data_IF_656259365571
#
_entry.id   IF_656259365571
#
_cell.length_a   1.000
_cell.length_b   1.000
_cell.length_c   1.000
_cell.angle_alpha   90.00
_cell.angle_beta   90.00
_cell.angle_gamma   90.00
#
_symmetry.space_group_name_H-M   'P 1'
#
loop_
_entity.id
_entity.type
_entity.pdbx_description
1 polymer ?
#
# COMPACT_ATOMS: atom_id res chain seq x y z
N UNK A 1 0.82 13.36 -17.07
CA UNK A 1 0.96 13.17 -15.28
C UNK A 1 2.49 13.58 -14.66
N UNK A 2 3.22 12.96 -15.27
CA UNK A 2 4.73 13.01 -14.91
C UNK A 2 5.69 13.78 -15.51
N UNK A 3 5.14 14.79 -16.37
CA UNK A 3 5.88 15.83 -17.22
C UNK A 3 6.99 16.89 -16.39
N UNK A 4 6.44 17.02 -15.14
CA UNK A 4 6.93 17.58 -13.83
C UNK A 4 7.60 16.62 -12.46
N UNK A 5 7.41 15.60 -12.99
CA UNK A 5 7.42 14.64 -11.69
C UNK A 5 8.54 13.53 -11.87
N UNK A 6 9.06 13.26 -10.79
CA UNK A 6 10.41 12.08 -10.79
C UNK A 6 9.79 10.99 -9.81
N UNK A 7 9.61 9.98 -10.50
CA UNK A 7 8.91 8.43 -10.38
C UNK A 7 10.03 7.59 -10.16
N UNK A 8 10.48 6.90 -8.61
CA UNK A 8 11.42 5.87 -8.11
C UNK A 8 10.08 4.57 -8.14
N UNK A 9 10.73 3.07 -8.61
CA UNK A 9 10.28 1.83 -8.07
C UNK A 9 11.35 1.17 -7.62
N UNK A 10 11.70 1.41 -6.65
CA UNK A 10 12.91 0.51 -5.38
C UNK A 10 12.30 -0.83 -5.35
N UNK A 11 13.24 -2.31 -5.22
CA UNK A 11 12.89 -3.01 -4.83
C UNK A 11 12.99 -3.12 -3.48
N UNK A 12 12.46 -3.30 -2.54
CA UNK A 12 12.91 -3.80 -0.99
C UNK A 12 13.75 -4.98 -0.68
N UNK A 13 14.70 -4.96 0.03
CA UNK A 13 15.88 -5.85 0.17
C UNK A 13 15.09 -7.16 1.54
N UNK A 14 15.52 -7.78 1.82
CA UNK A 14 14.81 -8.99 2.42
C UNK A 14 15.07 -8.46 3.81
N UNK A 15 14.66 -9.58 4.36
CA UNK A 15 14.42 -9.00 6.11
C UNK A 15 16.12 -8.85 6.32
N UNK A 16 16.52 -8.12 7.19
CA UNK A 16 17.84 -7.44 7.84
C UNK A 16 18.64 -6.44 7.03
N UNK A 17 17.74 -6.57 5.97
CA UNK A 17 18.80 -5.18 4.95
C UNK A 17 17.54 -4.45 4.27
N UNK A 18 16.16 -4.53 4.61
CA UNK A 18 15.94 -3.92 3.73
C UNK A 18 14.82 -3.09 5.29
N UNK A 19 13.66 -2.06 4.40
CA UNK A 19 13.01 -1.58 5.02
C UNK A 19 11.55 -2.47 5.77
N UNK A 20 11.10 -2.30 7.20
CA UNK A 20 10.48 -3.02 7.95
C UNK A 20 9.91 -2.69 9.06
N UNK A 21 8.44 -3.03 9.00
CA UNK A 21 7.57 -2.37 9.89
C UNK A 21 7.49 -3.26 11.21
N UNK A 22 8.05 -3.17 12.48
CA UNK A 22 7.59 -3.92 13.60
C UNK A 22 6.47 -4.11 14.11
N UNK A 23 6.17 -2.41 14.29
CA UNK A 23 4.90 -2.06 14.60
C UNK A 23 3.30 -2.69 13.68
N UNK A 24 3.91 -3.27 12.77
CA UNK A 24 2.50 -4.03 12.04
C UNK A 24 2.70 -5.40 11.43
N UNK A 25 3.12 -5.97 12.88
CA UNK A 25 3.34 -7.42 12.04
C UNK A 25 4.30 -8.14 11.52
N UNK A 26 5.16 -7.31 11.65
CA UNK A 26 6.95 -7.60 10.77
C UNK A 26 6.21 -7.53 9.40
N UNK A 27 5.22 -6.37 9.13
CA UNK A 27 5.02 -5.99 7.42
C UNK A 27 6.26 -5.99 6.84
N UNK A 28 6.40 -6.51 5.78
CA UNK A 28 7.79 -6.22 4.98
C UNK A 28 7.49 -6.00 3.18
N UNK A 29 7.15 -4.69 3.20
CA UNK A 29 6.82 -4.63 1.70
C UNK A 29 7.58 -5.12 0.49
N UNK A 30 7.40 -5.21 -0.97
CA UNK A 30 8.30 -5.91 -1.55
C UNK A 30 8.90 -4.72 -2.71
N UNK A 31 8.28 -3.69 -2.81
CA UNK A 31 8.55 -2.29 -3.14
C UNK A 31 8.40 -1.42 -2.05
N UNK A 32 9.06 -0.01 -2.67
CA UNK A 32 9.08 1.07 -1.83
C UNK A 32 8.85 2.13 -3.71
N UNK A 33 7.56 2.96 -3.62
CA UNK A 33 7.07 3.39 -4.57
C UNK A 33 7.52 5.19 -4.42
N UNK A 34 7.95 6.08 -4.94
CA UNK A 34 8.93 7.10 -4.66
C UNK A 34 8.40 8.52 -5.42
N UNK A 35 7.67 9.11 -5.04
CA UNK A 35 6.99 10.14 -6.43
C UNK A 35 7.53 11.55 -5.65
N UNK A 36 8.25 12.27 -6.28
CA UNK A 36 8.55 13.28 -6.07
C UNK A 36 7.57 14.62 -7.35
N UNK A 37 7.13 15.22 -6.91
CA UNK A 37 6.56 16.53 -7.14
C UNK A 37 6.69 17.42 -6.38
N UNK A 38 7.07 18.65 -6.96
CA UNK A 38 7.70 19.42 -6.26
C UNK A 38 8.69 19.57 -5.16
N UNK A 39 8.15 20.19 -4.04
CA UNK A 39 9.05 20.13 -2.78
C UNK A 39 8.07 18.60 -2.19
N UNK A 40 7.12 18.07 -2.69
CA UNK A 40 6.68 17.39 -2.17
C UNK A 40 7.32 15.94 -2.29
N UNK A 41 7.15 15.21 -1.41
CA UNK A 41 7.41 13.65 -1.39
C UNK A 41 6.34 12.89 -0.96
N UNK A 42 6.07 11.47 -2.29
CA UNK A 42 5.17 10.90 -1.80
C UNK A 42 5.89 9.44 -1.80
N UNK A 43 5.65 8.98 -0.26
CA UNK A 43 6.40 7.23 -0.36
C UNK A 43 5.28 6.23 -0.01
N UNK A 44 5.09 5.26 -1.04
CA UNK A 44 3.90 4.45 -1.05
C UNK A 44 4.94 2.95 -0.74
N UNK A 45 4.54 2.19 0.25
CA UNK A 45 4.76 0.69 0.58
C UNK A 45 3.93 -0.25 0.02
N UNK A 46 4.32 -0.82 -0.53
CA UNK A 46 3.31 -1.73 -2.17
C UNK A 46 3.91 -3.07 -1.61
N UNK A 47 2.93 -4.31 -1.30
CA UNK A 47 3.22 -5.40 -1.07
C UNK A 47 2.31 -6.44 -2.22
N UNK A 48 3.09 -6.82 -3.33
CA UNK A 48 1.88 -7.91 -4.57
C UNK A 48 1.72 -8.93 -3.38
N UNK A 49 0.97 -9.53 -2.95
CA UNK A 49 0.81 -11.04 -2.40
C UNK A 49 -0.84 -11.21 -2.56
N UNK A 50 -0.83 -12.71 -2.06
CA UNK A 50 -1.98 -13.83 -1.83
C UNK A 50 -2.02 -13.13 -0.74
N UNK A 51 -3.45 -13.09 -0.57
CA UNK A 51 -3.86 -12.56 0.88
C UNK A 51 -5.50 -13.58 1.09
N UNK A 52 -5.52 -14.81 1.06
CA UNK A 52 -6.45 -15.66 1.38
C UNK A 52 -6.24 -16.50 2.94
N UNK A 53 -5.15 -16.28 3.34
CA UNK A 53 -5.16 -16.79 5.10
C UNK A 53 -4.90 -15.68 5.90
N UNK A 54 -5.35 -14.58 5.36
CA UNK A 54 -4.36 -13.21 6.34
C UNK A 54 -6.37 -12.89 6.94
N UNK A 55 -6.20 -12.38 7.73
CA UNK A 55 -7.45 -12.26 8.83
C UNK A 55 -7.81 -10.57 8.36
N UNK A 56 -9.12 -10.21 8.26
CA UNK A 56 -9.33 -8.75 7.81
C UNK A 56 -8.45 -7.78 8.77
N UNK A 57 -8.61 -8.43 10.52
CA UNK A 57 -8.05 -7.68 11.35
C UNK A 57 -6.52 -7.41 11.63
N UNK A 58 -6.27 -8.79 11.04
CA UNK A 58 -4.59 -8.79 10.60
C UNK A 58 -3.48 -7.72 10.73
N UNK A 59 -2.29 -7.17 11.17
CA UNK A 59 -1.97 -6.26 11.62
C UNK A 59 -1.36 -5.88 9.88
N UNK A 60 -1.29 -6.34 8.96
CA UNK A 60 -0.67 -6.10 7.32
C UNK A 60 -1.80 -5.76 6.69
N UNK A 61 -3.33 -5.87 7.01
CA UNK A 61 -4.01 -5.48 6.89
C UNK A 61 -4.65 -4.11 7.42
N UNK A 62 -4.29 -3.67 8.24
CA UNK A 62 -4.37 -2.62 9.43
C UNK A 62 -3.64 -1.37 8.84
N UNK A 63 -2.42 -1.82 8.12
CA UNK A 63 -1.25 -1.04 8.07
C UNK A 63 -1.26 0.30 7.46
N UNK A 64 -2.62 0.53 6.59
CA UNK A 64 -3.04 1.51 5.83
C UNK A 64 -3.35 2.59 7.40
N UNK A 65 -3.48 2.17 7.69
CA UNK A 65 -3.98 3.48 9.23
C UNK A 65 -2.82 3.22 9.86
N UNK A 66 -1.98 2.42 10.68
CA UNK A 66 -0.52 2.36 11.11
C UNK A 66 0.41 3.44 10.55
N UNK A 67 0.72 3.50 8.91
CA UNK A 67 1.43 4.28 8.35
C UNK A 67 1.19 5.88 8.36
N UNK A 68 -0.27 5.86 8.73
CA UNK A 68 -0.46 7.40 8.78
C UNK A 68 -0.37 8.34 10.07
N UNK A 69 -0.22 7.24 11.44
CA UNK A 69 0.38 7.23 12.16
C UNK A 69 2.02 7.56 12.35
N UNK A 70 2.80 6.89 11.41
CA UNK A 70 4.08 7.03 11.22
C UNK A 70 4.21 8.52 10.74
N UNK A 71 3.62 8.84 9.83
CA UNK A 71 3.47 9.43 8.87
C UNK A 71 3.50 11.12 10.14
N UNK A 72 2.52 11.39 10.76
CA UNK A 72 2.47 12.17 12.21
C UNK A 72 3.47 12.18 12.42
N UNK A 73 4.00 11.25 13.06
CA UNK A 73 5.48 11.05 14.09
C UNK A 73 6.01 11.37 13.12
N UNK A 74 6.66 11.34 11.77
CA UNK A 74 7.42 11.41 11.06
C UNK A 74 7.86 13.64 11.58
N UNK A 75 6.61 13.94 11.52
CA UNK A 75 6.02 15.40 11.36
C UNK A 75 7.20 16.16 10.16
N UNK A 76 7.21 15.50 8.99
CA UNK A 76 7.85 16.24 8.14
C UNK A 76 6.24 16.40 6.64
N UNK A 77 5.67 17.98 6.59
CA UNK A 77 5.27 18.17 5.98
C UNK A 77 4.66 17.97 4.40
N UNK A 78 6.38 17.90 4.22
CA UNK A 78 6.66 17.87 2.89
C UNK A 78 6.21 16.15 2.39
N UNK A 79 5.99 15.53 2.88
CA UNK A 79 6.27 14.19 3.13
C UNK A 79 5.00 13.09 3.95
N UNK A 80 4.37 12.50 2.93
CA UNK A 80 2.72 11.42 2.15
C UNK A 80 3.58 10.29 2.91
N UNK A 81 3.19 9.30 3.53
CA UNK A 81 3.59 7.78 3.16
C UNK A 81 1.77 7.06 3.62
N UNK A 82 1.71 6.20 2.36
CA UNK A 82 1.22 5.25 1.96
C UNK A 82 1.36 3.91 2.43
N UNK A 83 0.37 2.91 2.25
CA UNK A 83 0.97 1.68 2.03
C UNK A 83 -0.40 0.89 1.44
N UNK A 84 -0.17 0.05 0.58
CA UNK A 84 -1.09 -0.53 -0.44
C UNK A 84 -0.88 -2.16 -0.37
N UNK A 85 -1.76 -2.76 -0.07
CA UNK A 85 -1.50 -4.84 -0.73
C UNK A 85 -1.79 -4.61 -2.13
N UNK A 86 -1.49 -5.22 -2.95
CA UNK A 86 -1.79 -5.15 -4.37
C UNK A 86 -2.34 -7.00 -4.43
N UNK A 87 -3.04 -7.61 -4.31
CA UNK A 87 -3.87 -8.65 -4.48
C UNK A 87 -3.70 -9.26 -5.42
N UNK A 88 -3.33 -10.99 -5.71
CA UNK A 88 -3.63 -11.68 -6.25
C UNK A 88 -4.81 -12.64 -6.13
N UNK A 89 -5.24 -12.07 -4.80
CA UNK A 89 -6.56 -12.98 -4.36
C UNK A 89 -7.75 -12.33 -5.41
N UNK A 90 -8.29 -12.77 -5.76
CA UNK A 90 -9.60 -12.26 -5.93
C UNK A 90 -10.81 -11.96 -4.74
N UNK A 91 -11.15 -10.71 -5.21
CA UNK A 91 -11.95 -9.94 -4.32
C UNK A 91 -13.05 -10.87 -3.78
N UNK A 92 -14.15 -11.58 -4.54
CA UNK A 92 -14.62 -12.25 -4.11
C UNK A 92 -14.75 -13.35 -3.31
N UNK A 93 -13.12 -13.76 -3.28
CA UNK A 93 -13.36 -15.04 -2.42
C UNK A 93 -12.92 -14.20 -1.10
N UNK A 94 -12.41 -13.03 -0.84
CA UNK A 94 -12.23 -12.44 0.23
C UNK A 94 -13.36 -11.87 1.14
N UNK A 95 -14.43 -11.67 -0.38
CA UNK A 95 -15.78 -10.97 0.31
C UNK A 95 -16.42 -12.53 1.06
N UNK A 96 -16.57 -13.72 0.78
CA UNK A 96 -16.61 -14.77 1.48
C UNK A 96 -16.08 -15.21 2.44
N UNK A 97 -15.01 -14.66 2.56
CA UNK A 97 -14.06 -15.33 4.06
C UNK A 97 -13.94 -13.73 5.21
N UNK A 98 -14.19 -13.06 4.43
CA UNK A 98 -14.09 -11.96 5.55
C UNK A 98 -15.60 -11.51 5.81
N UNK A 99 -16.53 -11.41 5.02
CA UNK A 99 -17.84 -10.98 4.77
C UNK A 99 -18.06 -9.35 4.92
N UNK A 100 -17.07 -9.23 3.88
CA UNK A 100 -17.14 -7.38 3.45
C UNK A 100 -16.96 -7.16 2.34
N UNK A 101 -17.53 -6.16 1.46
CA UNK A 101 -17.43 -5.85 0.15
C UNK A 101 -16.44 -5.27 -0.14
N UNK A 102 -15.88 -5.57 -1.35
CA UNK A 102 -14.69 -4.85 -2.21
C UNK A 102 -14.45 -3.19 -1.65
N UNK A 103 -15.65 -2.95 -2.03
CA UNK A 103 -15.37 -1.57 -1.38
C UNK A 103 -14.39 -1.17 -0.02
N UNK A 104 -15.08 -2.08 0.61
CA UNK A 104 -14.35 -2.06 2.36
C UNK A 104 -13.15 -2.21 2.00
N UNK A 105 -12.84 -3.20 1.14
CA UNK A 105 -11.31 -3.49 1.45
C UNK A 105 -10.45 -2.35 0.29
N UNK A 106 -11.15 -1.78 -0.56
CA UNK A 106 -10.03 -0.61 -1.34
C UNK A 106 -10.40 0.54 -0.87
N UNK A 107 -11.47 0.88 0.46
CA UNK A 107 -11.08 1.63 1.01
C UNK A 107 -9.55 1.52 2.29
N UNK A 108 -9.25 0.38 2.28
CA UNK A 108 -7.97 -0.49 3.47
C UNK A 108 -6.51 -0.40 2.31
N UNK A 109 -6.74 0.09 1.15
CA UNK A 109 -5.21 0.29 0.44
C UNK A 109 -5.60 -1.42 -0.24
N UNK A 110 -6.26 -2.08 -0.09
CA UNK A 110 -6.12 -3.53 -1.09
C UNK A 110 -6.82 -3.44 -2.26
N UNK A 111 -5.83 -3.57 -3.37
CA UNK A 111 -6.12 -3.00 -4.64
C UNK A 111 -6.25 -5.07 -5.94
N UNK A 112 -6.78 -5.08 -6.33
CA UNK A 112 -7.17 -6.22 -6.84
C UNK A 112 -5.81 -6.35 -8.30
N UNK A 113 -5.13 -7.25 -8.07
CA UNK A 113 -4.62 -7.22 -9.77
C UNK A 113 -4.98 -7.68 -10.86
N UNK A 114 -5.88 -8.74 -10.53
CA UNK A 114 -6.24 -9.23 -12.05
C UNK A 114 -7.39 -8.61 -12.18
N UNK A 115 -8.98 -8.79 -11.12
CA UNK A 115 -9.63 -8.37 -11.13
C UNK A 115 -9.77 -6.68 -11.83
N UNK A 116 -8.84 -6.36 -11.52
CA UNK A 116 -8.21 -4.43 -11.76
C UNK A 116 -7.86 -4.03 -12.46
N UNK A 117 -6.96 -4.95 -13.67
CA UNK A 117 -5.71 -5.14 -14.13
C UNK A 117 -5.66 -3.64 -14.79
N UNK A 118 -7.00 -2.99 -15.57
CA UNK A 118 -6.57 -2.08 -16.26
C UNK A 118 -6.63 -0.74 -15.46
N UNK A 119 -7.12 -0.62 -14.10
CA UNK A 119 -7.49 0.25 -13.45
C UNK A 119 -6.99 0.34 -12.39
N UNK A 120 -6.20 -0.36 -11.50
CA UNK A 120 -5.40 -0.88 -9.98
C UNK A 120 -4.47 0.27 -9.73
N UNK A 121 -3.65 0.56 -11.28
CA UNK A 121 -2.60 1.59 -10.93
C UNK A 121 -3.14 2.85 -10.59
N UNK A 122 -3.78 2.87 -11.62
CA UNK A 122 -4.25 4.61 -12.00
C UNK A 122 -5.17 4.56 -10.03
N UNK A 123 -5.65 3.99 -9.92
CA UNK A 123 -6.41 4.21 -8.41
C UNK A 123 -5.34 4.17 -7.68
N UNK A 124 -4.23 3.78 -7.49
CA UNK A 124 -3.05 4.03 -6.53
C UNK A 124 -2.77 4.97 -6.48
N UNK A 125 -2.22 5.59 -7.73
CA UNK A 125 -1.71 7.52 -8.08
C UNK A 125 -2.98 7.99 -7.55
N UNK A 126 -4.28 8.14 -8.01
CA UNK A 126 -5.29 8.96 -7.21
C UNK A 126 -5.42 9.01 -5.76
N UNK A 127 -4.97 7.71 -5.50
CA UNK A 127 -4.97 7.67 -3.82
C UNK A 127 -3.32 8.68 -2.63
N UNK A 128 -2.24 8.29 -3.21
CA UNK A 128 -0.97 8.36 -3.47
C UNK A 128 -1.09 10.18 -2.97
N UNK A 129 -1.73 10.65 -4.09
CA UNK A 129 -2.04 12.46 -4.63
C UNK A 129 -3.09 13.07 -3.70
N UNK A 130 -4.28 12.21 -2.75
CA UNK A 130 -4.65 12.36 -2.16
C UNK A 130 -4.15 13.30 -0.85
#
# INVERSE_FOLDING_TARGET
>A
FFADKELYLLRNLSKGRGVGFFEAGNFHPDFILWLIAGERQFIAFVDPKGIRNIGFNDPKIQFFQTIKDIERRLAEPSVTLSSFIVSNTPSHVMRLLWAVEKNTMDSRNILFQEEDKDTYIDSMFKRILK
#
